data_IF_002905410096
#
_entry.id   IF_002905410096
#
_cell.length_a   1.000
_cell.length_b   1.000
_cell.length_c   1.000
_cell.angle_alpha   90.00
_cell.angle_beta   90.00
_cell.angle_gamma   90.00
#
_symmetry.space_group_name_H-M   'P 1'
#
loop_
_entity.id
_entity.type
_entity.pdbx_description
1 polymer ?
#
# COMPACT_ATOMS: atom_id res chain seq x y z
N UNK A 1 -16.44 -5.82 0.39
CA UNK A 1 -15.07 -4.89 1.03
C UNK A 1 -13.83 -5.76 1.52
N UNK A 2 -12.68 -5.28 1.26
CA UNK A 2 -12.04 -6.37 1.49
C UNK A 2 -10.60 -5.30 1.82
N UNK A 3 -9.32 -5.49 2.92
CA UNK A 3 -8.50 -5.11 3.11
C UNK A 3 -7.23 -6.14 2.71
N UNK A 4 -6.62 -5.20 1.36
CA UNK A 4 -5.15 -6.20 1.30
C UNK A 4 -4.07 -5.34 2.34
N UNK A 5 -3.17 -6.47 2.13
CA UNK A 5 -2.38 -6.50 3.27
C UNK A 5 -0.86 -6.23 2.35
N UNK A 6 -0.09 -5.47 2.42
CA UNK A 6 1.02 -6.13 1.47
C UNK A 6 2.59 -5.74 2.38
N UNK A 7 3.57 -6.33 2.65
CA UNK A 7 4.67 -6.22 3.65
C UNK A 7 5.87 -5.85 2.47
N UNK A 8 6.50 -4.79 2.57
CA UNK A 8 7.44 -4.14 1.97
C UNK A 8 8.38 -3.97 2.83
N UNK A 9 9.64 -5.21 2.45
CA UNK A 9 10.81 -4.96 3.18
C UNK A 9 11.58 -3.51 2.34
N UNK A 10 12.40 -2.86 3.19
CA UNK A 10 12.82 -1.72 2.47
C UNK A 10 14.65 -1.66 3.29
N UNK A 11 15.60 -1.67 2.00
CA UNK A 11 17.03 -1.54 2.68
C UNK A 11 17.15 -0.34 3.43
N UNK A 12 18.06 -0.59 4.80
CA UNK A 12 18.02 1.13 5.69
C UNK A 12 18.32 2.11 5.24
N UNK A 13 19.11 2.20 4.03
CA UNK A 13 19.55 3.39 3.25
C UNK A 13 18.53 4.08 2.47
N UNK A 14 17.98 3.11 2.11
CA UNK A 14 17.02 3.71 1.33
C UNK A 14 15.21 3.87 1.89
N UNK A 15 15.35 3.88 3.30
CA UNK A 15 13.92 4.04 4.13
C UNK A 15 13.64 5.61 3.78
N UNK A 16 14.50 6.37 3.84
CA UNK A 16 13.70 8.24 3.83
C UNK A 16 13.16 8.24 2.42
N UNK A 17 13.84 7.99 1.46
CA UNK A 17 13.93 7.67 0.00
C UNK A 17 12.49 7.12 -0.19
N UNK A 18 12.29 5.87 0.14
CA UNK A 18 10.93 4.91 0.43
C UNK A 18 9.89 5.58 0.70
N UNK A 19 9.98 6.76 1.71
CA UNK A 19 8.76 7.42 2.41
C UNK A 19 8.42 8.66 1.83
N UNK A 20 9.41 9.47 1.24
CA UNK A 20 9.51 10.13 0.18
C UNK A 20 8.30 9.78 -0.95
N UNK A 21 9.38 9.01 -2.24
CA UNK A 21 8.51 7.88 -3.29
C UNK A 21 7.23 7.67 -2.88
N UNK A 22 6.94 6.92 -1.66
CA UNK A 22 5.74 6.61 -1.42
C UNK A 22 4.46 7.62 -1.29
N UNK A 23 4.71 8.49 -0.50
CA UNK A 23 3.69 10.07 -0.28
C UNK A 23 3.94 10.53 -1.85
N UNK A 24 4.42 10.69 -3.06
CA UNK A 24 3.90 10.62 -3.77
C UNK A 24 3.40 9.70 -4.73
N UNK A 25 3.59 8.59 -4.81
CA UNK A 25 2.96 7.71 -4.95
C UNK A 25 1.26 7.21 -4.77
N UNK A 26 1.72 7.50 -3.21
CA UNK A 26 -0.34 7.46 -2.65
C UNK A 26 -1.16 8.21 -3.19
N UNK A 27 -1.23 9.41 -3.71
CA UNK A 27 -2.39 9.56 -4.65
C UNK A 27 -2.47 8.80 -6.18
N UNK A 28 -1.71 8.34 -6.26
CA UNK A 28 -2.11 7.26 -7.58
C UNK A 28 -2.81 6.15 -7.32
N UNK A 29 -2.76 5.81 -6.10
CA UNK A 29 -3.40 4.46 -5.47
C UNK A 29 -5.04 4.86 -5.48
N UNK A 30 -5.19 6.36 -4.55
CA UNK A 30 -6.92 6.77 -4.91
C UNK A 30 -7.04 7.02 -5.88
N UNK A 31 -6.78 6.81 -7.12
CA UNK A 31 -7.36 7.09 -8.83
C UNK A 31 -8.25 5.78 -8.78
N UNK A 32 -7.97 4.58 -8.22
CA UNK A 32 -7.92 3.17 -8.30
C UNK A 32 -9.59 3.40 -8.63
N UNK A 33 -10.33 2.17 -9.06
CA UNK A 33 -11.68 2.19 -9.29
C UNK A 33 -11.95 1.12 -7.51
N UNK A 34 -12.93 1.70 -6.52
CA UNK A 34 -13.26 1.21 -5.48
C UNK A 34 -12.29 1.45 -4.49
N UNK A 35 -11.02 2.23 -4.39
CA UNK A 35 -9.98 2.82 -3.60
C UNK A 35 -11.09 3.69 -2.04
N UNK A 36 -10.26 2.75 -1.00
CA UNK A 36 -11.30 3.54 0.54
C UNK A 36 -10.69 4.13 1.29
N UNK A 37 -8.94 3.81 0.73
CA UNK A 37 -8.19 4.46 1.64
C UNK A 37 -6.91 3.46 1.66
N UNK A 38 -5.95 3.90 2.20
CA UNK A 38 -4.52 3.58 2.13
C UNK A 38 -3.97 3.53 4.23
N UNK A 39 -3.38 2.76 4.59
CA UNK A 39 -2.40 3.11 5.88
C UNK A 39 -0.91 2.63 5.54
N UNK A 40 0.01 3.38 5.60
CA UNK A 40 1.48 2.66 5.45
C UNK A 40 2.00 3.28 7.04
N UNK A 41 2.68 1.93 7.52
CA UNK A 41 2.74 1.49 8.84
C UNK A 41 4.73 0.95 8.91
N UNK A 42 5.43 2.06 9.63
CA UNK A 42 6.95 1.67 9.32
C UNK A 42 6.97 0.44 10.66
N UNK A 43 7.52 -0.26 10.84
CA UNK A 43 7.83 -1.69 11.84
C UNK A 43 8.31 -0.71 13.01
N UNK A 44 8.44 -0.83 14.35
CA UNK A 44 8.86 -0.28 15.17
C UNK A 44 10.27 -1.63 15.86
N UNK A 45 9.82 -2.49 15.82
CA UNK A 45 10.86 -3.43 16.11
C UNK A 45 12.06 -3.94 14.70
N UNK A 46 10.96 -4.03 13.70
CA UNK A 46 12.08 -3.87 12.20
C UNK A 46 11.61 -2.39 11.53
N UNK A 47 12.55 -1.49 11.45
CA UNK A 47 12.28 -0.17 10.86
C UNK A 47 12.46 -0.45 8.95
N UNK A 48 12.70 -1.45 8.85
CA UNK A 48 13.19 -1.89 7.08
C UNK A 48 12.00 -2.64 7.38
N UNK A 49 10.34 -2.72 7.87
CA UNK A 49 9.60 -3.60 7.10
C UNK A 49 8.65 -2.37 7.28
N UNK A 50 8.05 -2.06 6.19
CA UNK A 50 6.88 -1.56 5.83
C UNK A 50 5.07 -2.38 6.08
N UNK A 51 4.47 -2.12 6.17
CA UNK A 51 3.15 -2.57 6.22
C UNK A 51 2.30 -1.33 5.50
N UNK A 52 1.64 -2.01 4.53
CA UNK A 52 0.89 -1.62 3.66
C UNK A 52 -0.53 -2.13 3.58
N UNK A 53 -1.49 -1.52 3.94
CA UNK A 53 -2.92 -1.55 4.24
C UNK A 53 -3.95 -0.90 3.26
N UNK A 54 -4.34 -0.93 2.35
CA UNK A 54 -5.37 -0.67 1.31
C UNK A 54 -6.68 -1.58 1.33
N UNK A 55 -7.29 -0.26 2.01
CA UNK A 55 -9.33 -0.44 1.60
C UNK A 55 -9.94 -0.90 0.24
N UNK A 56 -10.35 -1.62 -0.09
CA UNK A 56 -11.15 -1.77 -1.35
C UNK A 56 -12.74 -2.53 -1.12
N UNK A 57 -13.65 -1.92 -1.94
CA UNK A 57 -14.65 -1.79 -2.09
C UNK A 57 -15.52 -3.01 -2.40
N UNK A 58 -14.51 -3.90 -3.26
CA UNK A 58 -14.56 -5.19 -3.67
C UNK A 58 -13.41 -6.04 -4.05
N UNK A 59 -13.23 -7.31 -4.38
CA UNK A 59 -12.33 -8.50 -4.79
C UNK A 59 -12.07 -7.53 -6.27
N UNK A 60 -12.60 -7.71 -6.86
CA UNK A 60 -12.70 -6.57 -8.52
C UNK A 60 -12.01 -5.84 -8.85
N UNK A 61 -12.31 -4.91 -7.64
CA UNK A 61 -11.67 -3.62 -7.51
C UNK A 61 -10.21 -3.50 -7.31
N UNK A 62 -9.78 -4.23 -6.94
CA UNK A 62 -8.35 -4.65 -5.96
C UNK A 62 -7.61 -5.96 -7.26
N UNK A 63 -8.51 -6.48 -7.98
CA UNK A 63 -7.83 -7.58 -9.36
C UNK A 63 -8.07 -6.75 -10.46
N UNK A 64 -7.24 -5.92 -11.14
CA UNK A 64 -7.68 -5.62 -12.16
C UNK A 64 -7.64 -6.79 -13.40
N UNK A 65 -8.18 -7.48 -13.32
CA UNK A 65 -7.97 -8.54 -14.27
C UNK A 65 -8.77 -10.13 -14.42
N UNK A 66 -9.54 -10.28 -13.08
CA UNK A 66 -10.09 -11.51 -12.93
C UNK A 66 -11.58 -11.02 -13.52
N UNK A 67 -11.56 -12.15 -14.77
CA UNK A 67 -13.01 -12.13 -15.40
C UNK A 67 -14.11 -12.89 -14.36
N UNK A 68 -15.03 -12.29 -14.71
CA UNK A 68 -16.51 -12.77 -13.21
C UNK A 68 -17.00 -13.68 -14.13
#
# INVERSE_FOLDING_TARGET
>A
MIYEIALLPVRKELIEQFRRAFTEVAPLLSRAKGYGGHMLAQGIETPELFNLIVRWQSLEDHTPGSPA
#
